data_IF_272373139476
#
_entry.id   IF_272373139476
#
_cell.length_a   1.000
_cell.length_b   1.000
_cell.length_c   1.000
_cell.angle_alpha   90.00
_cell.angle_beta   90.00
_cell.angle_gamma   90.00
#
_symmetry.space_group_name_H-M   'P 1'
#
loop_
_entity.id
_entity.type
_entity.pdbx_description
1 polymer ?
#
# COMPACT_ATOMS: atom_id res chain seq x y z
N UNK A 1 -1.95 17.70 0.92
CA UNK A 1 -2.05 16.27 1.03
C UNK A 1 -3.32 15.66 0.70
N UNK A 2 -2.85 14.94 -0.30
CA UNK A 2 -3.68 14.66 -1.52
C UNK A 2 -4.50 13.19 -1.03
N UNK A 3 -6.15 13.78 -0.42
CA UNK A 3 -6.60 12.80 -0.25
C UNK A 3 -6.87 11.53 -0.85
N UNK A 4 -6.83 10.11 -0.08
CA UNK A 4 -6.64 8.75 -1.31
C UNK A 4 -7.96 8.26 -1.59
N UNK A 5 -8.74 8.84 -0.85
CA UNK A 5 -10.53 8.64 -1.60
C UNK A 5 -10.90 8.73 -3.00
N UNK A 6 -10.38 10.19 -4.11
CA UNK A 6 -10.69 10.33 -5.21
C UNK A 6 -10.66 9.24 -5.83
N UNK A 7 -9.20 8.37 -5.93
CA UNK A 7 -9.32 7.30 -6.89
C UNK A 7 -9.86 6.29 -6.69
N UNK A 8 -10.35 6.01 -5.20
CA UNK A 8 -11.17 4.67 -4.67
C UNK A 8 -12.51 5.06 -5.44
N UNK A 9 -12.74 6.34 -5.18
CA UNK A 9 -14.57 6.36 -5.67
C UNK A 9 -14.47 6.69 -7.17
N UNK A 10 -13.46 6.95 -8.29
CA UNK A 10 -13.08 6.77 -9.58
C UNK A 10 -13.55 5.53 -10.02
N UNK A 11 -12.92 4.49 -9.03
CA UNK A 11 -13.12 3.08 -9.32
C UNK A 11 -14.51 2.44 -9.34
N UNK A 12 -14.83 3.13 -8.30
CA UNK A 12 -16.33 2.39 -7.59
C UNK A 12 -17.13 2.99 -8.80
N UNK A 13 -17.42 4.01 -9.29
CA UNK A 13 -17.96 4.62 -10.26
C UNK A 13 -18.04 4.48 -11.44
N UNK A 14 -16.55 4.15 -12.23
CA UNK A 14 -16.09 3.43 -13.59
C UNK A 14 -16.74 1.85 -13.36
N UNK A 15 -16.59 0.66 -12.51
CA UNK A 15 -17.39 -0.27 -12.39
C UNK A 15 -19.01 -0.25 -12.45
N UNK A 16 -19.70 0.43 -11.87
CA UNK A 16 -21.33 0.51 -11.90
C UNK A 16 -21.53 1.52 -13.54
N UNK A 17 -20.69 2.36 -13.65
CA UNK A 17 -20.80 2.87 -15.46
C UNK A 17 -20.53 1.23 -16.50
N UNK A 18 -19.84 0.74 -15.81
CA UNK A 18 -19.21 -0.92 -16.49
C UNK A 18 -20.59 -1.67 -16.48
N UNK A 19 -21.20 -1.91 -15.78
CA UNK A 19 -22.17 -2.72 -15.33
C UNK A 19 -23.64 -2.16 -16.08
N UNK A 20 -24.56 -0.66 -16.54
CA UNK A 20 -24.71 0.07 -16.40
C UNK A 20 -24.92 0.19 -18.10
N UNK A 21 -23.33 -0.42 -18.63
CA UNK A 21 -22.90 -0.10 -20.02
C UNK A 21 -23.40 -1.99 -20.81
N UNK A 22 -22.74 -2.82 -19.73
CA UNK A 22 -23.33 -4.41 -20.46
C UNK A 22 -24.82 -4.55 -20.35
N UNK A 23 -25.95 -4.41 -19.82
CA UNK A 23 -26.91 -3.90 -19.77
C UNK A 23 -27.80 -3.69 -20.81
N UNK A 24 -27.13 -1.98 -21.36
CA UNK A 24 -27.27 -1.49 -22.70
C UNK A 24 -27.25 -2.45 -23.55
N UNK A 25 -25.90 -2.49 -23.59
CA UNK A 25 -25.54 -3.26 -25.13
C UNK A 25 -25.95 -5.00 -24.95
N UNK A 26 -26.59 -5.27 -23.92
CA UNK A 26 -27.46 -7.05 -24.27
C UNK A 26 -28.85 -6.13 -24.54
N UNK A 27 -29.08 -5.34 -24.16
CA UNK A 27 -30.31 -4.97 -24.77
C UNK A 27 -30.10 -4.44 -26.22
N UNK A 28 -29.36 -3.94 -26.72
CA UNK A 28 -28.87 -3.16 -27.92
C UNK A 28 -28.84 -4.98 -29.13
N UNK A 29 -28.14 -5.98 -28.67
CA UNK A 29 -28.28 -7.21 -29.24
C UNK A 29 -29.15 -7.96 -29.42
N UNK A 30 -30.31 -8.00 -28.22
CA UNK A 30 -31.68 -8.21 -28.48
C UNK A 30 -32.58 -7.69 -29.39
N UNK A 31 -32.26 -6.34 -29.84
CA UNK A 31 -33.49 -5.54 -30.45
C UNK A 31 -32.59 -5.86 -31.70
N UNK A 32 -30.95 -5.74 -32.14
CA UNK A 32 -30.67 -6.21 -33.63
C UNK A 32 -31.02 -7.52 -34.09
N UNK A 33 -31.05 -8.63 -33.12
CA UNK A 33 -31.36 -10.03 -33.09
C UNK A 33 -33.20 -9.87 -33.86
N UNK A 34 -33.74 -9.05 -32.99
CA UNK A 34 -35.60 -9.07 -33.51
C UNK A 34 -35.40 -7.80 -35.19
N UNK A 35 -34.36 -6.82 -34.81
CA UNK A 35 -35.25 -5.72 -35.95
C UNK A 35 -34.50 -6.91 -37.23
N UNK A 36 -33.22 -7.33 -37.81
CA UNK A 36 -32.36 -7.03 -38.37
C UNK A 36 -31.19 -6.19 -38.59
N UNK A 37 -30.70 -6.69 -39.94
CA UNK A 37 -29.90 -5.14 -40.28
C UNK A 37 -30.09 -4.02 -40.07
N UNK A 38 -30.67 -3.23 -39.56
CA UNK A 38 -30.48 -1.82 -39.75
C UNK A 38 -29.31 -0.91 -39.77
N UNK A 39 -28.75 -0.43 -40.51
CA UNK A 39 -27.88 0.48 -41.50
C UNK A 39 -27.85 1.57 -39.99
N UNK A 40 -26.68 1.40 -39.57
CA UNK A 40 -26.09 2.32 -38.30
C UNK A 40 -26.16 3.85 -38.92
N UNK A 41 -27.11 4.65 -37.87
CA UNK A 41 -26.62 5.63 -38.56
C UNK A 41 -25.73 6.63 -37.38
N UNK A 42 -25.52 7.73 -38.47
CA UNK A 42 -24.37 8.33 -37.99
C UNK A 42 -23.80 8.89 -36.72
N UNK A 43 -25.20 9.17 -35.70
CA UNK A 43 -25.08 8.98 -34.42
C UNK A 43 -25.22 7.51 -33.87
N UNK A 44 -25.40 6.15 -34.13
CA UNK A 44 -24.88 5.39 -33.44
C UNK A 44 -23.66 5.01 -33.87
N UNK A 45 -22.59 5.41 -35.51
CA UNK A 45 -20.91 5.21 -35.10
C UNK A 45 -20.22 6.21 -33.94
N UNK A 46 -21.08 7.57 -34.14
CA UNK A 46 -19.90 8.47 -33.10
C UNK A 46 -20.32 8.36 -31.80
N UNK A 47 -21.07 7.22 -31.19
CA UNK A 47 -21.29 6.82 -30.18
C UNK A 47 -20.14 5.64 -30.20
N UNK A 48 -19.93 4.83 -30.67
CA UNK A 48 -19.35 3.71 -31.26
C UNK A 48 -18.15 3.87 -31.11
N UNK A 49 -17.55 4.88 -31.57
CA UNK A 49 -16.20 6.08 -31.61
C UNK A 49 -15.90 5.87 -30.46
N UNK A 50 -17.04 7.13 -29.50
CA UNK A 50 -16.56 7.56 -28.00
C UNK A 50 -16.83 5.84 -26.95
N UNK A 51 -17.49 5.33 -27.49
CA UNK A 51 -16.98 4.15 -26.60
C UNK A 51 -15.55 3.50 -26.45
N UNK A 52 -15.02 3.16 -27.93
CA UNK A 52 -13.98 2.44 -28.18
C UNK A 52 -12.94 3.35 -27.72
N UNK A 53 -13.33 4.69 -27.69
CA UNK A 53 -12.29 6.00 -27.50
C UNK A 53 -12.16 5.83 -25.73
N UNK A 54 -13.24 5.53 -24.76
CA UNK A 54 -13.38 5.35 -23.29
C UNK A 54 -13.23 4.19 -23.16
N UNK A 55 -13.21 3.09 -23.53
CA UNK A 55 -12.73 1.49 -23.46
C UNK A 55 -11.13 1.32 -23.46
N UNK A 56 -10.19 2.26 -24.26
CA UNK A 56 -8.81 2.71 -24.86
C UNK A 56 -8.52 3.19 -23.37
N UNK A 57 -9.16 4.83 -23.01
CA UNK A 57 -8.93 5.54 -21.73
C UNK A 57 -8.92 4.30 -20.52
N UNK A 58 -9.94 3.56 -20.01
CA UNK A 58 -9.94 2.39 -19.41
C UNK A 58 -9.00 2.06 -18.62
N UNK A 59 -8.79 1.51 -19.68
CA UNK A 59 -7.38 0.09 -19.90
C UNK A 59 -6.24 0.72 -20.02
N UNK A 60 -6.17 2.21 -20.51
CA UNK A 60 -4.73 2.95 -20.05
C UNK A 60 -4.61 3.13 -18.54
N UNK A 61 -5.73 3.73 -18.44
CA UNK A 61 -5.85 3.80 -16.39
C UNK A 61 -5.40 2.75 -15.60
N UNK A 62 -5.93 1.84 -16.17
CA UNK A 62 -5.96 0.51 -15.25
C UNK A 62 -4.76 0.01 -15.33
N UNK A 63 -3.86 -0.07 -16.34
CA UNK A 63 -2.81 -0.18 -16.51
C UNK A 63 -1.52 0.74 -15.83
N UNK A 64 -1.49 1.50 -15.87
CA UNK A 64 -1.20 2.65 -15.27
C UNK A 64 -0.67 2.44 -14.02
N UNK A 65 -2.18 2.47 -13.26
CA UNK A 65 -1.89 2.51 -11.94
C UNK A 65 -1.85 0.85 -11.57
N UNK A 66 -1.59 0.20 -12.02
CA UNK A 66 -1.05 -1.22 -12.02
C UNK A 66 0.20 -0.97 -11.54
N UNK A 67 0.73 -0.68 -12.44
CA UNK A 67 2.08 -0.52 -12.94
C UNK A 67 3.10 0.22 -11.69
N UNK A 68 2.44 1.78 -11.38
CA UNK A 68 2.27 2.34 -10.64
C UNK A 68 2.57 1.99 -9.32
N UNK A 69 1.52 1.37 -8.90
CA UNK A 69 0.94 0.73 -7.78
C UNK A 69 2.52 -0.44 -7.14
N UNK A 70 2.55 -1.07 -8.31
CA UNK A 70 3.63 -2.35 -8.31
C UNK A 70 5.11 -1.87 -8.28
N UNK A 71 5.21 -0.89 -8.87
CA UNK A 71 6.61 -0.01 -8.71
C UNK A 71 6.85 0.42 -7.19
N UNK A 72 5.48 1.38 -6.69
CA UNK A 72 5.83 1.71 -5.39
C UNK A 72 5.32 0.16 -4.20
N UNK A 73 5.15 -0.75 -4.45
CA UNK A 73 4.96 -1.81 -3.41
C UNK A 73 6.46 -2.35 -3.56
N UNK A 74 7.06 -2.44 -4.38
CA UNK A 74 8.45 -2.93 -4.76
C UNK A 74 9.22 -1.97 -4.15
N UNK A 75 9.54 -0.34 -3.92
CA UNK A 75 10.36 -0.01 -3.12
C UNK A 75 9.70 0.13 -1.59
N UNK A 76 8.50 0.42 -1.24
CA UNK A 76 8.00 -0.12 0.31
C UNK A 76 8.76 -0.95 0.56
N UNK A 77 8.91 -2.18 0.16
CA UNK A 77 8.91 -3.49 0.24
C UNK A 77 10.43 -3.49 0.53
N UNK A 78 11.55 -3.26 -0.13
CA UNK A 78 12.93 -3.08 0.07
C UNK A 78 12.97 -2.22 1.02
N UNK A 79 12.73 -0.88 1.13
CA UNK A 79 13.12 -0.15 2.45
C UNK A 79 12.31 -0.65 3.57
N UNK A 80 11.02 -1.22 3.59
CA UNK A 80 10.94 -1.52 4.95
C UNK A 80 11.33 -3.01 5.84
N UNK A 81 12.10 -3.90 4.52
CA UNK A 81 12.96 -4.89 4.49
C UNK A 81 14.44 -4.79 5.52
N UNK A 82 14.79 -3.34 4.84
CA UNK A 82 16.03 -2.90 5.31
C UNK A 82 16.28 -2.51 6.82
N UNK A 83 14.65 -1.90 6.93
CA UNK A 83 14.49 -1.37 8.07
C UNK A 83 14.32 -2.32 9.24
N UNK A 84 13.54 -2.86 8.59
CA UNK A 84 13.09 -4.36 9.72
C UNK A 84 13.93 -5.37 10.09
N UNK A 85 15.32 -5.21 9.00
CA UNK A 85 17.05 -6.44 9.06
C UNK A 85 17.28 -5.19 10.65
N UNK A 86 17.49 -4.01 10.16
CA UNK A 86 18.32 -3.79 11.26
C UNK A 86 17.38 -3.29 12.37
N UNK A 87 16.32 -3.72 12.84
CA UNK A 87 15.61 -3.29 14.13
C UNK A 87 15.79 -4.86 14.85
N UNK A 88 15.50 -6.07 14.19
CA UNK A 88 15.67 -7.27 14.30
C UNK A 88 17.09 -7.76 14.62
N UNK A 89 18.23 -7.09 14.35
CA UNK A 89 19.17 -7.46 14.56
C UNK A 89 19.89 -8.38 13.37
N UNK A 90 19.18 -8.35 12.13
CA UNK A 90 19.64 -9.13 11.20
C UNK A 90 18.76 -10.56 11.35
N UNK A 91 17.99 -11.14 12.37
CA UNK A 91 17.01 -11.96 12.74
C UNK A 91 16.59 -12.54 11.80
N UNK A 92 15.62 -11.02 10.72
CA UNK A 92 14.91 -11.29 9.93
C UNK A 92 15.72 -10.31 8.37
N UNK A 93 16.43 -10.88 7.48
CA UNK A 93 16.75 -10.28 6.26
C UNK A 93 15.58 -9.47 5.49
N UNK A 94 14.18 -9.59 5.17
CA UNK A 94 13.06 -8.95 4.45
C UNK A 94 11.99 -9.58 4.97
N UNK A 95 11.24 -8.37 4.75
CA UNK A 95 9.47 -8.72 4.48
C UNK A 95 9.45 -8.52 3.51
N UNK A 96 7.74 -9.29 2.96
CA UNK A 96 7.36 -9.57 1.77
C UNK A 96 5.48 -8.89 1.66
N UNK A 97 5.29 -7.63 1.20
CA UNK A 97 4.11 -7.29 1.28
C UNK A 97 3.18 -7.71 -0.22
N UNK A 98 2.82 -8.73 -0.45
CA UNK A 98 1.81 -8.95 -1.61
C UNK A 98 0.27 -8.81 -1.60
N UNK A 99 0.02 -8.37 -2.71
CA UNK A 99 -1.52 -8.01 -2.70
C UNK A 99 -2.45 -9.57 -2.90
N UNK A 100 -3.23 -9.62 -1.97
CA UNK A 100 -3.59 -11.20 -1.86
C UNK A 100 -2.97 -12.29 -1.12
N UNK A 101 -1.56 -12.24 -0.79
CA UNK A 101 -1.05 -13.38 -0.56
C UNK A 101 -0.63 -12.69 0.91
N UNK A 102 -0.99 -12.00 1.39
CA UNK A 102 -0.63 -10.88 2.79
C UNK A 102 0.94 -10.34 2.72
N UNK A 103 1.51 -10.19 4.24
CA UNK A 103 2.42 -9.90 4.91
C UNK A 103 3.39 -11.68 5.17
N UNK A 104 4.67 -11.68 5.05
CA UNK A 104 5.92 -12.58 5.53
C UNK A 104 7.07 -12.14 5.39
N UNK A 105 7.53 -12.89 6.81
CA UNK A 105 8.73 -12.45 6.84
C UNK A 105 9.85 -13.59 6.52
N UNK A 106 11.49 -13.10 5.84
CA UNK A 106 12.29 -14.16 5.73
C UNK A 106 13.66 -14.16 6.87
N UNK A 107 13.59 -14.93 7.08
CA UNK A 107 14.72 -14.96 7.97
C UNK A 107 16.15 -15.98 7.80
N UNK A 108 16.40 -15.69 6.70
CA UNK A 108 17.51 -16.88 5.47
C UNK A 108 17.19 -17.67 5.00
N UNK A 109 16.78 -18.93 6.01
CA UNK A 109 16.27 -19.78 5.60
C UNK A 109 14.77 -20.11 5.14
N UNK A 110 14.08 -20.00 5.87
CA UNK A 110 12.33 -19.90 5.99
C UNK A 110 11.30 -18.43 5.45
N UNK A 111 10.78 -18.83 4.74
CA UNK A 111 9.35 -17.40 4.39
C UNK A 111 8.69 -17.62 5.92
N UNK A 112 8.06 -17.15 6.48
CA UNK A 112 7.08 -17.29 7.57
C UNK A 112 6.32 -16.27 7.72
N UNK A 113 4.95 -16.77 7.65
CA UNK A 113 3.47 -15.94 7.17
C UNK A 113 3.43 -15.48 8.69
N UNK A 114 2.97 -14.17 8.55
CA UNK A 114 2.45 -12.82 9.99
C UNK A 114 1.93 -14.08 10.86
N UNK A 115 0.98 -14.96 10.39
CA UNK A 115 -0.01 -15.34 11.50
C UNK A 115 1.19 -16.35 12.34
N UNK A 116 2.25 -16.53 12.06
CA UNK A 116 3.21 -17.48 12.86
C UNK A 116 3.89 -16.80 13.38
N UNK A 117 3.97 -15.68 13.38
CA UNK A 117 5.14 -14.46 14.01
C UNK A 117 4.70 -14.25 15.39
N UNK A 118 5.52 -13.63 16.25
CA UNK A 118 5.33 -13.17 17.59
C UNK A 118 4.35 -11.31 17.65
N UNK A 119 3.68 -11.43 17.75
CA UNK A 119 2.83 -10.03 18.23
C UNK A 119 4.13 -8.80 18.10
N UNK A 120 4.71 -8.51 19.34
CA UNK A 120 6.11 -8.01 18.55
C UNK A 120 6.93 -7.97 18.07
N UNK A 121 7.22 -9.21 17.13
CA UNK A 121 8.03 -9.09 16.07
C UNK A 121 6.71 -8.40 14.87
N UNK A 122 5.59 -8.54 14.93
CA UNK A 122 4.61 -8.23 13.82
C UNK A 122 4.74 -6.41 13.79
N UNK A 123 4.30 -6.07 15.44
CA UNK A 123 4.63 -4.55 15.41
C UNK A 123 5.86 -3.92 14.46
N UNK A 124 7.18 -4.78 14.80
CA UNK A 124 8.30 -4.33 14.51
C UNK A 124 8.31 -4.31 12.62
N UNK A 125 7.18 -5.59 12.02
CA UNK A 125 6.97 -5.26 11.15
C UNK A 125 6.27 -4.37 10.18
N UNK A 126 4.76 -3.80 11.19
CA UNK A 126 4.26 -2.67 10.71
C UNK A 126 4.97 -1.54 10.98
N UNK A 127 5.63 -1.30 11.94
CA UNK A 127 6.42 -0.13 12.22
C UNK A 127 7.48 0.72 11.03
N UNK A 128 7.93 -0.66 10.18
CA UNK A 128 9.09 -1.16 9.41
C UNK A 128 8.42 -0.55 8.25
N UNK A 129 7.20 -1.00 7.79
CA UNK A 129 6.20 -0.45 6.74
C UNK A 129 5.65 1.23 6.80
N UNK A 130 5.39 1.56 8.01
CA UNK A 130 5.26 2.79 8.09
C UNK A 130 6.42 3.86 7.72
N UNK A 131 7.43 3.67 8.81
CA UNK A 131 8.21 4.16 8.27
C UNK A 131 8.72 4.57 7.11
N UNK A 132 9.05 3.00 6.03
CA UNK A 132 9.44 2.94 4.79
C UNK A 132 8.43 3.90 3.73
N UNK A 133 7.27 3.33 4.04
CA UNK A 133 6.22 4.71 3.15
C UNK A 133 5.97 6.20 3.99
N UNK A 134 6.09 6.16 5.13
CA UNK A 134 6.69 7.63 5.48
C UNK A 134 7.80 8.83 4.65
N UNK A 135 8.79 7.62 4.31
CA UNK A 135 10.41 8.14 3.72
C UNK A 135 9.52 8.44 1.94
N UNK A 136 9.07 7.46 1.49
CA UNK A 136 8.51 7.65 0.04
C UNK A 136 7.58 8.47 -0.40
N UNK A 137 6.62 9.43 0.86
CA UNK A 137 5.06 9.86 0.55
C UNK A 137 6.04 11.25 0.75
N UNK A 138 6.86 11.56 1.40
CA UNK A 138 7.60 12.79 2.02
C UNK A 138 8.56 13.19 1.21
N UNK A 139 8.31 14.56 0.50
CA UNK A 139 9.88 15.04 -0.22
C UNK A 139 10.49 15.72 0.83
N UNK A 140 10.07 15.76 2.17
CA UNK A 140 11.01 16.76 2.96
C UNK A 140 10.24 15.77 4.31
N UNK A 141 11.77 16.00 4.96
CA UNK A 141 11.90 15.42 6.46
C UNK A 141 11.18 16.09 7.92
N UNK A 142 9.56 15.33 7.28
CA UNK A 142 8.71 15.82 8.95
C UNK A 142 9.11 14.90 10.09
N UNK A 143 8.65 15.43 11.20
CA UNK A 143 8.64 15.37 12.15
C UNK A 143 7.81 13.84 12.64
N UNK A 144 8.68 12.52 13.35
CA UNK A 144 7.85 11.56 13.24
C UNK A 144 7.19 11.20 14.92
N UNK A 145 6.02 11.15 14.85
CA UNK A 145 5.01 11.20 16.08
C UNK A 145 4.75 9.45 16.56
N UNK A 146 5.28 9.21 17.22
CA UNK A 146 4.96 7.91 17.97
C UNK A 146 4.48 7.61 19.16
N UNK A 147 2.91 7.17 19.15
CA UNK A 147 2.21 7.03 20.32
C UNK A 147 1.87 6.17 20.69
N UNK A 148 2.05 5.37 21.91
CA UNK A 148 2.28 4.02 22.62
C UNK A 148 2.66 2.98 21.52
N UNK A 149 3.89 3.19 20.92
CA UNK A 149 4.01 2.50 19.45
C UNK A 149 4.93 1.17 20.08
N UNK A 150 5.30 1.08 21.54
CA UNK A 150 6.31 0.14 21.56
C UNK A 150 5.56 -0.78 22.72
N UNK A 151 4.21 -0.65 23.00
CA UNK A 151 3.66 -1.37 23.88
C UNK A 151 3.74 -2.89 23.70
N UNK A 152 3.80 -3.61 22.95
CA UNK A 152 4.44 -5.24 22.76
C UNK A 152 5.39 -5.83 22.27
N UNK A 153 6.67 -4.70 22.28
CA UNK A 153 8.02 -4.57 22.72
C UNK A 153 8.86 -4.94 24.05
N UNK A 154 9.64 -5.97 24.21
CA UNK A 154 10.25 -6.52 24.88
C UNK A 154 11.43 -5.27 24.62
N UNK A 155 12.25 -5.08 25.97
CA UNK A 155 13.27 -4.50 26.34
C UNK A 155 14.15 -4.44 25.13
N UNK A 156 15.10 -5.58 24.56
CA UNK A 156 15.65 -6.01 23.45
C UNK A 156 15.04 -5.35 22.24
N UNK A 157 14.21 -5.88 21.85
CA UNK A 157 13.25 -5.14 20.68
C UNK A 157 13.27 -3.34 20.59
N UNK A 158 13.25 -2.63 21.71
CA UNK A 158 12.57 -1.70 22.26
C UNK A 158 14.25 -0.64 22.42
N UNK A 159 15.19 -1.40 22.64
CA UNK A 159 16.34 -0.77 22.62
C UNK A 159 16.66 -1.13 21.14
N UNK A 160 16.47 -1.57 20.23
CA UNK A 160 17.60 -1.95 18.79
C UNK A 160 16.19 -0.69 18.10
N UNK A 161 15.16 -0.35 18.20
CA UNK A 161 14.39 0.45 17.57
C UNK A 161 14.68 1.55 17.87
N UNK A 162 14.65 2.18 19.49
CA UNK A 162 15.45 3.13 19.86
C UNK A 162 16.80 3.83 18.92
N UNK A 163 17.70 2.84 19.19
CA UNK A 163 18.77 3.28 18.26
C UNK A 163 18.95 3.19 17.28
N UNK A 164 17.94 2.80 16.59
CA UNK A 164 17.94 2.99 14.93
C UNK A 164 17.27 4.30 14.97
N UNK A 165 16.11 4.43 15.55
CA UNK A 165 15.60 5.95 15.49
C UNK A 165 16.32 7.39 15.47
N UNK A 166 17.50 6.94 16.52
CA UNK A 166 18.22 7.83 17.01
C UNK A 166 19.19 7.98 16.07
N UNK A 167 19.82 7.50 14.89
CA UNK A 167 20.76 7.86 13.98
C UNK A 167 19.69 8.44 12.56
N UNK A 168 18.66 8.75 12.85
CA UNK A 168 17.51 9.14 11.83
C UNK A 168 17.97 10.73 11.91
N UNK A 169 17.94 11.33 10.29
CA UNK A 169 17.80 12.75 10.66
C UNK A 169 16.77 13.68 10.35
N UNK A 170 15.86 13.07 11.06
CA UNK A 170 14.67 13.38 11.64
C UNK A 170 14.13 14.05 12.84
N UNK A 171 13.69 14.84 13.11
CA UNK A 171 12.88 14.67 14.80
C UNK A 171 12.28 13.94 14.74
N UNK A 172 12.04 13.13 16.14
CA UNK A 172 11.20 11.80 16.38
C UNK A 172 10.67 12.26 17.90
N UNK A 173 9.19 12.52 18.01
CA UNK A 173 8.49 12.51 19.19
C UNK A 173 7.97 11.07 19.66
N UNK A 174 8.09 10.57 20.56
CA UNK A 174 7.72 9.65 21.18
C UNK A 174 7.00 9.70 22.84
N UNK A 175 5.68 9.30 22.67
CA UNK A 175 4.61 9.75 23.43
C UNK A 175 4.24 8.43 24.32
N UNK A 176 4.04 8.12 25.57
CA UNK A 176 4.24 6.91 25.96
C UNK A 176 4.21 6.98 27.62
N UNK A 177 3.24 5.91 28.18
CA UNK A 177 2.75 5.74 29.29
C UNK A 177 3.91 5.17 30.07
N UNK A 178 4.56 4.59 29.52
CA UNK A 178 6.09 3.79 30.53
C UNK A 178 7.12 4.59 30.30
N UNK A 179 7.86 4.42 31.45
CA UNK A 179 8.76 5.16 31.55
C UNK A 179 10.67 4.23 31.25
N UNK A 180 10.30 3.51 30.51
CA UNK A 180 11.03 2.57 30.05
C UNK A 180 11.70 3.26 29.16
N UNK A 181 10.61 3.60 28.02
CA UNK A 181 11.38 4.09 26.69
C UNK A 181 12.01 5.74 27.25
N UNK A 182 11.75 6.88 27.65
CA UNK A 182 12.64 7.66 28.22
C UNK A 182 14.05 7.38 29.02
N UNK A 183 14.25 5.84 29.97
CA UNK A 183 15.31 5.33 30.48
C UNK A 183 16.46 4.92 29.20
N UNK A 184 15.82 4.08 28.21
CA UNK A 184 17.15 3.94 27.10
C UNK A 184 17.34 5.31 26.06
N UNK A 185 16.39 6.04 26.43
CA UNK A 185 16.73 7.30 25.53
C UNK A 185 17.86 8.06 26.44
N UNK A 186 18.09 8.62 27.69
CA UNK A 186 19.02 8.52 28.65
C UNK A 186 20.42 8.33 28.67
N UNK A 187 20.27 6.84 28.10
CA UNK A 187 21.99 6.26 28.41
C UNK A 187 22.55 6.19 26.93
N UNK A 188 21.12 6.81 25.80
CA UNK A 188 21.33 6.88 24.40
C UNK A 188 22.13 8.12 23.74
N UNK A 189 22.26 9.26 24.84
CA UNK A 189 22.93 10.52 24.12
C UNK A 189 23.61 10.54 25.29
#
# INVERSE_FOLDING_TARGET
IGNPFPVLFAVVQIEHLRLEWKEKELRCQNVREQCGDVKESDAGKRLREQREALVMAEEILVRTAKETSDVISHKINARASEIFSEITDGKYRSVNIQKGAGISAWNGMDRISVDRLSEGTLEQIYFSIRMAASEMLLEEPMPVILDDAFAFYDDKRLESVIKWLSRQKKQVIILSCHSREAKLLEHLV
#
